data_IF_266383360747
#
_entry.id   IF_266383360747
#
_cell.length_a   1.000
_cell.length_b   1.000
_cell.length_c   1.000
_cell.angle_alpha   90.00
_cell.angle_beta   90.00
_cell.angle_gamma   90.00
#
_symmetry.space_group_name_H-M   'P 1'
#
loop_
_entity.id
_entity.type
_entity.pdbx_description
1 polymer ?
#
# COMPACT_ATOMS: atom_id res chain seq x y z
N UNK A 1 37.05 1.68 -11.03
CA UNK A 1 36.54 1.63 -9.79
C UNK A 1 35.03 2.66 -9.55
N UNK A 2 33.79 2.08 -10.22
CA UNK A 2 32.25 2.80 -10.08
C UNK A 2 31.81 2.93 -8.63
N UNK A 3 31.99 4.02 -7.72
CA UNK A 3 31.63 3.65 -6.76
C UNK A 3 30.33 3.94 -6.45
N UNK A 4 28.85 3.12 -6.77
CA UNK A 4 27.85 3.60 -6.36
C UNK A 4 27.46 4.18 -5.41
N UNK A 5 26.84 5.25 -4.74
CA UNK A 5 26.48 5.48 -3.50
C UNK A 5 25.67 4.67 -3.42
N UNK A 6 25.12 4.03 -3.43
CA UNK A 6 23.75 3.09 -2.64
C UNK A 6 23.28 3.78 -1.36
N UNK A 7 22.08 4.66 -1.92
CA UNK A 7 21.50 5.66 -0.61
C UNK A 7 21.05 3.98 0.20
N UNK A 8 21.34 4.13 1.13
CA UNK A 8 20.71 3.20 2.30
C UNK A 8 19.39 3.62 2.79
N UNK A 9 18.35 3.29 2.25
CA UNK A 9 16.69 3.29 2.42
C UNK A 9 16.70 2.74 3.65
N UNK A 10 16.03 3.10 4.47
CA UNK A 10 15.16 2.61 5.22
C UNK A 10 13.73 1.98 5.47
N UNK A 11 14.16 0.53 5.22
CA UNK A 11 12.58 0.14 4.51
C UNK A 11 11.67 -0.04 5.67
N UNK A 12 10.34 0.51 5.14
CA UNK A 12 8.68 0.11 6.15
C UNK A 12 9.12 -1.32 6.52
N UNK A 13 8.22 -1.52 7.67
CA UNK A 13 8.06 -2.95 8.53
C UNK A 13 6.47 -3.21 7.85
N UNK A 14 6.27 -4.19 7.68
CA UNK A 14 5.14 -4.92 7.78
C UNK A 14 4.00 -4.43 8.97
N UNK A 15 4.89 -4.49 10.34
CA UNK A 15 4.11 -4.09 11.61
C UNK A 15 3.42 -2.61 11.64
N UNK A 16 4.65 -1.47 10.77
CA UNK A 16 4.11 -0.13 11.09
C UNK A 16 2.93 0.14 9.89
N UNK A 17 2.69 -0.71 9.21
CA UNK A 17 1.24 -0.40 7.82
C UNK A 17 0.41 -1.24 8.62
N UNK A 18 0.37 -2.10 9.01
CA UNK A 18 -0.82 -3.03 9.64
C UNK A 18 -1.40 -2.36 11.05
N UNK A 19 -0.44 -1.67 11.54
CA UNK A 19 -0.72 -0.56 13.04
C UNK A 19 -1.59 0.46 12.43
N UNK A 20 -1.79 0.93 11.14
CA UNK A 20 -2.70 1.93 10.86
C UNK A 20 -3.89 1.43 10.30
N UNK A 21 -4.84 2.25 11.32
CA UNK A 21 -6.32 1.75 11.49
C UNK A 21 -7.12 2.46 9.89
N UNK A 22 -7.94 1.51 8.85
CA UNK A 22 -8.69 2.23 8.08
C UNK A 22 -9.65 0.98 7.59
N UNK A 23 -10.44 2.60 7.02
CA UNK A 23 -11.81 1.98 6.65
C UNK A 23 -12.46 2.21 5.20
N UNK A 24 -13.47 1.92 4.33
CA UNK A 24 -14.22 2.30 3.50
C UNK A 24 -14.77 3.57 3.61
N UNK A 25 -13.92 4.53 2.81
CA UNK A 25 -14.14 5.86 3.00
C UNK A 25 -13.53 6.80 4.11
N UNK A 26 -12.82 6.08 4.64
CA UNK A 26 -11.63 6.43 5.65
C UNK A 26 -10.64 6.31 5.86
N UNK A 27 -9.84 6.54 4.97
CA UNK A 27 -8.31 5.98 4.32
C UNK A 27 -7.45 7.29 4.51
N UNK A 28 -7.92 8.24 5.04
CA UNK A 28 -7.03 9.49 5.21
C UNK A 28 -5.35 9.17 5.81
N UNK A 29 -5.78 8.47 6.80
CA UNK A 29 -4.40 7.61 7.73
C UNK A 29 -3.28 6.94 6.78
N UNK A 30 -3.95 6.29 6.25
CA UNK A 30 -3.05 5.30 5.25
C UNK A 30 -2.25 5.82 3.84
N UNK A 31 -3.40 7.18 3.53
CA UNK A 31 -2.86 7.78 2.32
C UNK A 31 -1.98 9.08 2.83
N UNK A 32 -2.23 8.97 4.27
CA UNK A 32 -0.82 10.10 5.02
C UNK A 32 0.67 9.87 4.83
N UNK A 33 0.24 8.29 5.47
CA UNK A 33 1.42 7.41 5.37
C UNK A 33 1.95 7.06 4.37
N UNK A 34 1.78 6.47 2.95
CA UNK A 34 1.97 6.77 1.75
C UNK A 34 2.70 7.77 1.49
N UNK A 35 2.19 9.33 1.67
CA UNK A 35 2.21 10.81 1.08
C UNK A 35 3.69 11.18 1.53
N UNK A 36 3.53 10.98 3.16
CA UNK A 36 4.36 10.72 4.62
C UNK A 36 6.03 9.86 3.78
N UNK A 37 5.58 8.51 3.42
CA UNK A 37 6.91 8.05 2.82
C UNK A 37 7.05 8.34 1.62
N UNK A 38 7.09 8.84 0.38
CA UNK A 38 7.22 9.84 -0.38
C UNK A 38 7.97 10.89 -0.46
N UNK A 39 7.34 11.88 0.13
CA UNK A 39 7.88 12.89 0.55
C UNK A 39 9.89 12.21 1.39
N UNK A 40 9.43 11.53 2.79
CA UNK A 40 10.98 11.31 3.12
C UNK A 40 11.80 10.73 2.13
N UNK A 41 11.49 9.87 0.93
CA UNK A 41 12.40 9.05 0.08
C UNK A 41 12.45 9.92 -1.38
N UNK A 42 11.93 11.24 -1.90
CA UNK A 42 11.88 11.94 -2.74
C UNK A 42 11.70 11.28 -3.85
N UNK A 43 10.33 10.96 -3.68
CA UNK A 43 9.98 10.14 -4.84
C UNK A 43 8.21 10.94 -5.72
N UNK A 44 8.18 11.25 -6.81
CA UNK A 44 7.39 11.70 -7.47
C UNK A 44 6.46 11.30 -7.48
N UNK A 45 4.94 12.14 -6.39
CA UNK A 45 3.59 11.28 -6.27
C UNK A 45 2.52 12.51 -6.54
N UNK A 46 1.23 12.06 -7.26
CA UNK A 46 0.42 13.13 -7.02
C UNK A 46 -1.01 12.37 -6.04
N UNK A 47 -2.16 13.04 -5.98
CA UNK A 47 -3.27 12.10 -5.63
C UNK A 47 -4.18 12.96 -6.94
N UNK A 48 -5.23 11.87 -6.86
CA UNK A 48 -6.46 12.68 -7.90
C UNK A 48 -7.75 12.98 -6.74
N UNK A 49 -8.70 13.49 -7.21
CA UNK A 49 -9.83 14.05 -6.34
C UNK A 49 -10.24 13.14 -5.34
N UNK A 50 -9.69 11.38 -5.78
CA UNK A 50 -10.80 10.41 -5.02
C UNK A 50 -10.31 10.22 -4.05
N UNK A 51 -8.55 10.66 -3.54
CA UNK A 51 -7.77 10.71 -2.88
C UNK A 51 -7.03 9.27 -3.45
N UNK A 52 -6.74 8.65 -4.44
CA UNK A 52 -6.01 7.71 -4.97
C UNK A 52 -4.49 8.36 -4.83
N UNK A 53 -3.67 7.43 -4.54
CA UNK A 53 -2.00 8.01 -4.74
C UNK A 53 -1.19 7.54 -6.07
N UNK A 54 -0.69 8.00 -6.60
CA UNK A 54 0.31 7.30 -8.06
C UNK A 54 1.37 8.38 -7.28
N UNK A 55 2.70 7.35 -7.45
CA UNK A 55 3.88 7.25 -7.51
C UNK A 55 4.75 7.13 -8.48
N UNK A 56 5.52 7.96 -8.90
CA UNK A 56 6.78 7.09 -10.24
C UNK A 56 8.15 7.95 -9.97
N UNK A 57 8.66 6.52 -9.63
CA UNK A 57 10.37 6.57 -9.71
C UNK A 57 10.68 6.18 -11.03
N UNK A 58 11.91 7.30 -10.95
CA UNK A 58 12.75 6.89 -11.82
C UNK A 58 12.44 7.39 -13.36
N UNK A 59 13.23 6.68 -14.69
CA UNK A 59 12.78 7.74 -15.82
C UNK A 59 12.94 5.78 -16.72
N UNK A 60 12.15 5.66 -18.03
CA UNK A 60 12.32 5.05 -18.88
C UNK A 60 12.71 5.47 -19.90
N UNK A 61 13.52 4.78 -20.66
CA UNK A 61 13.91 5.39 -22.49
C UNK A 61 12.48 5.65 -23.00
N UNK A 62 13.13 5.94 -24.63
CA UNK A 62 12.48 5.76 -25.41
C UNK A 62 12.00 4.32 -26.32
N UNK A 63 10.54 3.93 -26.08
CA UNK A 63 9.78 2.78 -26.44
C UNK A 63 10.15 1.72 -25.13
N UNK A 64 10.27 2.12 -23.73
CA UNK A 64 10.58 1.28 -22.77
C UNK A 64 9.08 1.83 -22.06
N UNK A 65 8.75 0.53 -21.29
CA UNK A 65 7.44 1.01 -20.21
C UNK A 65 7.85 0.63 -18.89
N UNK A 66 6.97 1.48 -17.93
CA UNK A 66 7.19 1.42 -16.64
C UNK A 66 6.34 -0.52 -16.20
N UNK A 67 7.09 -1.18 -15.27
CA UNK A 67 6.40 -1.93 -14.20
C UNK A 67 5.70 -1.13 -13.76
N UNK A 68 4.61 -1.78 -13.40
CA UNK A 68 3.48 -1.52 -12.06
C UNK A 68 3.24 -1.84 -11.49
N UNK A 69 3.14 -1.15 -9.67
CA UNK A 69 2.78 -2.77 -8.76
C UNK A 69 1.51 -1.35 -7.73
N UNK A 70 0.44 -2.35 -7.42
CA UNK A 70 -0.70 -1.69 -7.48
C UNK A 70 -1.54 -2.86 -5.79
N UNK A 71 -2.05 -1.26 -4.92
CA UNK A 71 -2.84 -2.24 -3.95
C UNK A 71 -3.96 -1.24 -3.72
N UNK A 72 -4.64 -2.01 -2.50
CA UNK A 72 -5.66 -0.53 -1.95
C UNK A 72 -5.43 -0.09 -0.74
N UNK A 73 -6.18 0.74 -0.04
CA UNK A 73 -5.82 1.14 1.28
C UNK A 73 -7.08 0.82 2.03
N UNK A 74 -8.27 0.65 1.74
CA UNK A 74 -9.10 0.49 2.74
C UNK A 74 -9.30 -1.01 3.33
N UNK A 75 -10.11 -0.82 4.23
CA UNK A 75 -10.62 -2.33 4.53
C UNK A 75 -12.01 -2.59 4.67
N UNK A 76 -12.87 -3.53 5.51
CA UNK A 76 -13.74 -3.79 6.03
C UNK A 76 -13.94 -3.73 7.58
N UNK A 77 -13.07 -3.44 7.85
CA UNK A 77 -13.01 -3.28 9.82
C UNK A 77 -13.83 -1.97 10.12
N UNK A 78 -15.16 -2.21 10.18
CA UNK A 78 -15.95 -1.17 10.26
C UNK A 78 -15.54 -0.18 11.75
N UNK A 79 -15.35 -1.21 12.71
CA UNK A 79 -14.83 -1.04 14.34
C UNK A 79 -13.76 -0.10 14.73
N UNK A 80 -12.97 0.08 13.56
CA UNK A 80 -11.66 1.09 13.33
C UNK A 80 -12.28 2.39 13.13
N UNK A 81 -13.84 2.85 12.99
CA UNK A 81 -14.11 4.28 12.51
C UNK A 81 -13.73 5.24 13.67
N UNK A 82 -13.41 4.77 15.16
CA UNK A 82 -13.61 5.59 16.17
C UNK A 82 -11.69 5.64 16.11
N UNK A 83 -10.71 4.82 16.09
CA UNK A 83 -9.23 4.75 15.67
C UNK A 83 -9.19 5.65 14.83
N UNK A 84 -9.66 5.60 13.64
CA UNK A 84 -9.30 6.55 12.56
C UNK A 84 -9.66 7.96 13.25
N UNK A 85 -10.48 7.91 13.75
CA UNK A 85 -11.18 9.52 14.22
C UNK A 85 -10.20 10.20 14.85
N UNK A 86 -9.69 9.31 15.99
CA UNK A 86 -8.91 9.91 17.18
C UNK A 86 -7.40 9.47 17.27
N UNK A 87 -7.01 9.01 15.64
CA UNK A 87 -6.31 8.79 15.04
C UNK A 87 -4.78 7.78 15.71
N UNK A 88 -6.03 6.85 16.27
CA UNK A 88 -5.43 5.85 17.22
C UNK A 88 -4.41 4.14 16.78
N UNK A 89 -3.73 3.72 16.75
CA UNK A 89 -2.97 2.98 16.38
C UNK A 89 -3.68 1.50 16.63
N UNK A 90 -3.44 0.50 15.46
CA UNK A 90 -4.29 -0.88 16.21
C UNK A 90 -2.93 -1.32 17.11
N UNK A 91 -2.92 -2.08 17.99
CA UNK A 91 -1.94 -2.90 18.27
C UNK A 91 -1.45 -4.27 18.09
N UNK A 92 -0.25 -4.62 17.45
CA UNK A 92 -0.01 -6.13 16.91
C UNK A 92 0.56 -6.77 17.56
N UNK A 93 -0.57 -8.10 18.13
CA UNK A 93 -0.42 -8.97 18.94
C UNK A 93 0.32 -10.10 17.86
N UNK A 94 1.35 -10.96 18.64
CA UNK A 94 2.31 -11.63 18.35
C UNK A 94 2.15 -13.38 18.72
N UNK A 95 1.72 -14.35 17.93
CA UNK A 95 1.26 -15.49 18.45
C UNK A 95 2.17 -16.46 18.23
N UNK A 96 3.08 -17.44 18.31
CA UNK A 96 3.64 -18.18 17.90
C UNK A 96 3.05 -19.45 17.66
N UNK A 97 2.61 -20.28 17.13
CA UNK A 97 2.20 -21.43 16.44
C UNK A 97 3.37 -22.55 15.40
N UNK A 98 4.22 -23.14 16.61
CA UNK A 98 5.02 -23.89 16.05
C UNK A 98 6.31 -22.69 15.02
N UNK A 99 6.49 -23.51 13.62
CA UNK A 99 7.64 -22.31 12.96
C UNK A 99 6.70 -21.24 11.99
N UNK A 100 5.05 -21.23 12.89
CA UNK A 100 5.03 -19.82 11.90
C UNK A 100 4.60 -18.67 13.30
N UNK A 101 4.28 -17.85 12.90
CA UNK A 101 3.59 -16.09 13.25
C UNK A 101 1.96 -15.92 13.21
N UNK A 102 1.61 -16.07 13.81
CA UNK A 102 0.07 -15.21 13.71
C UNK A 102 0.28 -13.78 14.30
N UNK A 103 0.08 -12.71 13.48
CA UNK A 103 -0.09 -11.69 13.88
C UNK A 103 -1.78 -11.40 14.28
N UNK A 104 -1.96 -10.69 15.24
CA UNK A 104 -3.59 -10.26 15.71
C UNK A 104 -3.83 -8.63 15.66
N UNK A 105 -4.33 -8.09 15.24
CA UNK A 105 -5.07 -6.71 15.62
C UNK A 105 -5.49 -6.45 17.24
N UNK A 106 -5.52 -5.73 17.72
CA UNK A 106 -6.15 -4.87 18.96
C UNK A 106 -6.57 -4.06 18.97
N UNK A 107 -7.63 -3.34 19.36
CA UNK A 107 -7.98 -1.99 19.74
C UNK A 107 -7.43 -1.73 21.55
N UNK A 108 -6.14 -1.12 21.88
CA UNK A 108 -6.10 -0.53 23.19
C UNK A 108 -6.92 0.04 23.68
N UNK A 109 -7.83 1.09 23.25
CA UNK A 109 -8.64 1.42 24.14
C UNK A 109 -10.10 0.92 24.82
N UNK A 110 -10.18 0.11 23.99
CA UNK A 110 -11.62 -1.06 24.13
C UNK A 110 -10.87 -2.46 24.90
N UNK A 111 -9.54 -2.90 24.48
CA UNK A 111 -8.90 -4.44 24.79
C UNK A 111 -9.86 -5.32 24.38
N UNK A 112 -10.11 -4.55 23.26
CA UNK A 112 -11.12 -5.62 22.16
C UNK A 112 -9.93 -6.09 21.44
N UNK A 113 -10.19 -7.49 20.28
CA UNK A 113 -9.64 -7.50 19.29
C UNK A 113 -10.24 -6.96 17.76
N UNK A 114 -9.36 -6.31 16.95
CA UNK A 114 -9.95 -5.69 15.67
C UNK A 114 -8.78 -6.50 14.36
N UNK A 115 -9.20 -6.29 13.15
CA UNK A 115 -9.05 -6.44 12.22
C UNK A 115 -7.84 -5.74 11.98
N UNK A 116 -6.97 -6.82 11.27
CA UNK A 116 -5.23 -6.18 10.91
C UNK A 116 -5.66 -5.46 9.40
N UNK A 117 -6.61 -5.65 9.21
CA UNK A 117 -6.31 -5.53 7.20
C UNK A 117 -5.17 -5.82 6.55
N UNK A 118 -4.61 -7.12 6.82
CA UNK A 118 -3.55 -7.66 5.98
C UNK A 118 -4.03 -7.89 4.14
N UNK A 119 -5.52 -7.71 3.84
CA UNK A 119 -6.43 -7.52 2.76
C UNK A 119 -6.58 -5.73 2.88
N UNK A 120 -6.04 -4.78 2.45
CA UNK A 120 -4.36 -5.47 1.71
C UNK A 120 -3.36 -4.37 1.81
N UNK A 121 -3.34 -3.92 3.24
CA UNK A 121 -2.28 -3.40 3.57
C UNK A 121 -0.65 -4.12 3.68
N UNK A 122 -0.74 -5.40 3.11
CA UNK A 122 0.50 -6.27 2.60
C UNK A 122 0.98 -5.82 1.59
N UNK A 123 0.04 -5.50 0.48
CA UNK A 123 0.33 -5.29 -0.67
C UNK A 123 1.04 -3.56 -0.48
N UNK A 124 0.58 -2.43 0.24
CA UNK A 124 0.87 -1.58 0.61
C UNK A 124 2.32 -1.62 1.05
N UNK A 125 2.50 -2.31 1.73
CA UNK A 125 3.58 -2.95 2.33
C UNK A 125 4.34 -3.34 1.24
N UNK A 126 4.18 -4.05 0.55
CA UNK A 126 4.94 -4.48 -0.60
C UNK A 126 5.42 -3.99 -1.60
N UNK A 127 4.53 -3.09 -2.12
CA UNK A 127 4.86 -1.77 -3.42
C UNK A 127 5.47 -0.61 -2.47
N UNK A 128 5.51 -0.23 -1.54
CA UNK A 128 6.35 0.64 -0.71
C UNK A 128 7.57 0.27 -0.90
N UNK A 129 7.89 -1.18 -0.42
CA UNK A 129 9.32 -1.51 -0.45
C UNK A 129 9.83 -1.81 -1.74
N UNK A 130 9.41 -2.19 -2.89
CA UNK A 130 9.12 -1.95 -4.26
C UNK A 130 9.55 -0.70 -4.56
N UNK A 131 9.06 0.19 -3.91
CA UNK A 131 9.68 1.55 -5.03
C UNK A 131 11.04 1.58 -3.81
N UNK A 132 11.49 1.26 -2.73
CA UNK A 132 12.95 1.70 -2.72
C UNK A 132 13.99 0.64 -3.00
N UNK A 133 13.31 -0.37 -3.69
CA UNK A 133 14.59 -1.73 -4.32
C UNK A 133 14.64 -1.55 -5.66
N UNK A 134 13.96 -1.39 -6.49
CA UNK A 134 13.44 -0.93 -8.26
C UNK A 134 13.84 0.35 -8.39
N UNK A 135 14.97 0.57 -8.99
CA UNK A 135 15.28 2.28 -9.89
C UNK A 135 14.12 2.75 -10.39
N UNK A 136 13.45 1.98 -11.33
CA UNK A 136 12.45 2.55 -12.24
C UNK A 136 10.97 1.44 -11.67
N UNK A 137 9.60 2.25 -11.68
CA UNK A 137 8.52 1.58 -11.28
C UNK A 137 7.69 2.54 -10.91
N UNK A 138 6.28 2.16 -11.32
CA UNK A 138 5.33 3.21 -10.98
C UNK A 138 4.50 2.29 -9.88
N UNK A 139 3.71 2.97 -9.09
CA UNK A 139 3.11 2.35 -8.05
C UNK A 139 1.57 2.99 -7.92
N UNK A 140 0.54 2.39 -7.64
CA UNK A 140 -1.06 3.09 -7.81
C UNK A 140 -1.61 2.22 -6.29
N UNK A 141 -2.12 3.33 -5.52
CA UNK A 141 -2.70 3.20 -4.05
C UNK A 141 -3.96 3.46 -4.21
N UNK A 142 -5.44 2.66 -4.04
CA UNK A 142 -6.87 2.81 -5.17
C UNK A 142 -7.55 2.83 -3.15
N UNK A 143 -8.24 4.02 -3.72
CA UNK A 143 -9.65 3.74 -2.27
C UNK A 143 -10.49 3.07 -2.47
N UNK A 144 -11.19 2.80 -1.34
CA UNK A 144 -12.82 2.05 -1.57
C UNK A 144 -12.69 0.87 -2.46
N UNK A 145 -11.47 0.07 -2.66
CA UNK A 145 -11.95 -0.99 -3.17
C UNK A 145 -12.53 -2.01 -2.57
N UNK A 146 -12.88 -2.37 -1.48
CA UNK A 146 -14.22 -2.78 -0.46
C UNK A 146 -15.68 -2.74 -0.83
N UNK A 147 -15.99 -1.78 -1.22
CA UNK A 147 -16.95 -1.08 -1.88
C UNK A 147 -17.37 -0.87 -3.15
N UNK A 148 -17.20 -2.17 -3.95
CA UNK A 148 -17.12 -1.76 -5.34
C UNK A 148 -16.07 -1.42 -6.38
N UNK A 149 -14.71 -1.20 -5.48
CA UNK A 149 -13.49 -0.68 -6.36
C UNK A 149 -13.44 0.99 -7.48
N UNK A 150 -14.16 1.80 -6.18
CA UNK A 150 -14.77 2.80 -6.59
C UNK A 150 -13.67 3.86 -6.84
N UNK A 151 -12.57 3.58 -6.11
CA UNK A 151 -11.31 4.38 -6.47
C UNK A 151 -10.67 3.89 -8.01
N UNK A 152 -10.60 2.83 -7.97
CA UNK A 152 -9.18 1.97 -9.25
C UNK A 152 -11.03 2.69 -10.59
N UNK A 153 -11.84 2.44 -10.38
CA UNK A 153 -13.11 2.83 -11.79
C UNK A 153 -12.63 4.58 -12.14
N UNK A 154 -12.30 4.93 -11.36
CA UNK A 154 -12.09 6.84 -11.54
C UNK A 154 -10.81 7.24 -11.36
N UNK A 155 -9.78 6.08 -12.00
CA UNK A 155 -8.31 6.39 -12.05
C UNK A 155 -8.16 6.95 -12.87
N UNK A 156 -6.90 7.76 -12.54
CA UNK A 156 -6.54 8.91 -13.96
C UNK A 156 -5.93 7.77 -14.85
N UNK A 157 -6.59 7.79 -15.99
CA UNK A 157 -5.83 7.15 -17.23
C UNK A 157 -4.38 7.04 -18.00
N UNK A 158 -4.22 8.86 -17.46
CA UNK A 158 -2.81 9.26 -18.13
C UNK A 158 -1.89 8.66 -17.17
N UNK A 159 -1.68 7.94 -16.50
CA UNK A 159 -0.86 7.90 -14.97
C UNK A 159 -0.27 6.28 -15.99
N UNK A 160 -1.42 6.00 -16.35
CA UNK A 160 -1.25 4.40 -16.88
C UNK A 160 -0.65 4.73 -18.45
N UNK A 161 -0.34 5.37 -19.37
CA UNK A 161 -0.21 5.48 -20.40
C UNK A 161 1.01 4.52 -20.97
N UNK A 162 2.38 4.87 -20.42
CA UNK A 162 3.23 4.13 -20.20
C UNK A 162 3.45 2.95 -19.64
N UNK A 163 2.50 2.60 -18.35
CA UNK A 163 2.63 1.25 -18.37
C UNK A 163 2.72 0.14 -19.20
N UNK A 164 3.80 -0.90 -19.04
CA UNK A 164 3.68 -1.87 -19.39
C UNK A 164 3.34 -3.24 -19.34
N UNK A 165 2.86 -3.34 -17.54
CA UNK A 165 2.21 -4.45 -17.00
C UNK A 165 2.28 -3.90 -15.64
N UNK A 166 0.75 -4.10 -14.70
CA UNK A 166 0.75 -4.27 -13.65
C UNK A 166 0.61 -5.19 -12.82
N UNK A 167 0.91 -5.29 -11.42
CA UNK A 167 0.82 -6.33 -10.66
C UNK A 167 0.39 -5.82 -9.54
N UNK A 168 -0.94 -6.88 -8.84
CA UNK A 168 -1.47 -6.36 -7.64
C UNK A 168 -1.41 -7.44 -6.70
N UNK A 169 -0.99 -7.05 -5.44
CA UNK A 169 -0.64 -8.25 -4.48
C UNK A 169 -2.12 -8.93 -3.92
N UNK A 170 -3.34 -8.06 -3.93
CA UNK A 170 -4.46 -8.74 -3.29
C UNK A 170 -4.82 -9.60 -4.32
N UNK A 171 -4.71 -11.16 -3.26
CA UNK A 171 -4.97 -12.40 -4.18
C UNK A 171 -5.15 -13.43 -2.51
N UNK A 172 -6.55 -14.68 -3.04
CA UNK A 172 -6.81 -14.91 -1.77
C UNK A 172 -5.44 -16.21 -1.05
N UNK A 173 -4.65 -16.89 -1.74
CA UNK A 173 -3.75 -17.64 -1.84
C UNK A 173 -2.19 -17.28 -2.31
N UNK A 174 -1.16 -17.87 -1.76
CA UNK A 174 0.00 -17.68 -2.17
C UNK A 174 -0.04 -17.86 -3.93
N UNK A 175 -0.05 -18.48 -4.62
CA UNK A 175 -0.19 -19.01 -5.96
C UNK A 175 -1.03 -18.83 -6.91
N UNK A 176 -1.59 -17.71 -6.54
CA UNK A 176 -2.61 -16.91 -7.17
C UNK A 176 -2.26 -15.60 -8.25
N UNK A 177 -1.96 -15.86 -9.24
CA UNK A 177 -1.81 -14.69 -10.33
C UNK A 177 -2.64 -14.00 -10.86
N UNK A 178 -3.18 -12.93 -10.84
CA UNK A 178 -4.02 -12.82 -12.34
C UNK A 178 -3.05 -11.80 -12.97
N UNK A 179 -2.76 -11.84 -14.45
CA UNK A 179 -2.59 -10.85 -15.23
C UNK A 179 -3.43 -10.35 -16.26
N UNK A 180 -3.40 -8.82 -15.94
CA UNK A 180 -4.36 -8.01 -16.84
C UNK A 180 -3.35 -7.69 -17.94
N UNK A 181 -3.79 -7.87 -19.27
CA UNK A 181 -2.73 -7.23 -20.03
C UNK A 181 -3.74 -6.07 -20.22
N UNK A 182 -3.34 -4.72 -20.38
CA UNK A 182 -3.87 -3.46 -20.77
C UNK A 182 -3.46 -3.30 -22.45
#
# INVERSE_FOLDING_TARGET
LCRINKKIYVMVTLKEVLEIPSYSGMEDLVVEFIVNFCKKHGLDYYLDDKKNVYVTKGKIKKDEYFPCVVAHTDTVHRDQKEMILNREKITIKETKHGKKTKLMGWNGATDEPTGIGGDDKVGVYICLNMLLEFDTLKAAFFVEEEIGMRGSREADPNFFNDVGYAIQFDGPTRNWFSKTLM
#
